data_IF_443476390605
#
_entry.id   IF_443476390605
#
_cell.length_a   1.000
_cell.length_b   1.000
_cell.length_c   1.000
_cell.angle_alpha   90.00
_cell.angle_beta   90.00
_cell.angle_gamma   90.00
#
_symmetry.space_group_name_H-M   'P 1'
#
loop_
_entity.id
_entity.type
_entity.pdbx_description
1 polymer ?
#
# COMPACT_ATOMS: atom_id res chain seq x y z
N UNK A 1 26.28 -14.74 -17.46
CA UNK A 1 25.36 -13.53 -18.13
C UNK A 1 24.39 -12.85 -16.52
N UNK A 2 24.14 -11.75 -16.87
CA UNK A 2 23.79 -11.17 -15.76
C UNK A 2 22.63 -12.13 -15.53
N UNK A 3 22.49 -11.90 -14.12
CA UNK A 3 20.82 -12.51 -13.30
C UNK A 3 19.72 -11.09 -13.26
N UNK A 4 18.52 -11.37 -13.21
CA UNK A 4 17.57 -10.55 -13.40
C UNK A 4 16.84 -11.32 -11.76
N UNK A 5 16.67 -10.25 -11.08
CA UNK A 5 15.88 -10.85 -9.86
C UNK A 5 14.83 -11.13 -10.15
N UNK A 6 14.49 -12.26 -9.47
CA UNK A 6 12.71 -12.78 -9.50
C UNK A 6 12.10 -11.59 -8.25
N UNK A 7 12.67 -11.21 -7.53
CA UNK A 7 12.55 -10.78 -6.40
C UNK A 7 11.71 -8.89 -6.97
N UNK A 8 12.42 -8.44 -8.04
CA UNK A 8 12.31 -7.16 -8.71
C UNK A 8 11.14 -7.64 -9.60
N UNK A 9 10.63 -8.50 -9.86
CA UNK A 9 9.78 -8.78 -10.96
C UNK A 9 8.55 -9.11 -9.98
N UNK A 10 8.78 -9.63 -9.02
CA UNK A 10 7.87 -9.87 -8.48
C UNK A 10 7.35 -8.13 -7.53
N UNK A 11 8.14 -6.95 -6.97
CA UNK A 11 7.84 -6.23 -6.77
C UNK A 11 7.04 -5.25 -7.99
N UNK A 12 7.95 -5.26 -9.13
CA UNK A 12 7.29 -4.71 -10.31
C UNK A 12 5.71 -5.41 -11.00
N UNK A 13 5.14 -6.47 -10.30
CA UNK A 13 4.10 -6.82 -10.74
C UNK A 13 2.71 -6.16 -9.38
N UNK A 14 3.51 -5.87 -8.41
CA UNK A 14 2.64 -5.41 -6.74
C UNK A 14 2.39 -4.06 -7.47
N UNK A 15 3.26 -3.33 -7.96
CA UNK A 15 2.95 -1.55 -8.37
C UNK A 15 2.24 -1.75 -9.68
N UNK A 16 2.60 -2.92 -10.31
CA UNK A 16 1.18 -2.60 -12.05
C UNK A 16 -0.04 -2.68 -11.24
N UNK A 17 0.22 -3.70 -10.55
CA UNK A 17 -1.26 -4.51 -9.92
C UNK A 17 -2.40 -2.85 -9.30
N UNK A 18 -1.32 -2.59 -8.66
CA UNK A 18 -2.19 -1.39 -7.76
C UNK A 18 -2.51 -0.12 -8.84
N UNK A 19 -1.21 0.16 -9.40
CA UNK A 19 -1.11 1.22 -10.18
C UNK A 19 -2.44 0.97 -11.43
N UNK A 20 -2.63 -0.02 -11.88
CA UNK A 20 -4.20 -0.37 -13.11
C UNK A 20 -5.30 -0.27 -11.97
N UNK A 21 -5.55 -0.71 -10.69
CA UNK A 21 -6.51 -0.67 -9.76
C UNK A 21 -6.69 0.87 -9.92
N UNK A 22 -5.58 1.66 -9.95
CA UNK A 22 -5.74 3.49 -9.22
C UNK A 22 -6.38 4.01 -10.65
N UNK A 23 -5.55 3.50 -11.39
CA UNK A 23 -6.28 4.30 -12.92
C UNK A 23 -7.38 3.75 -13.26
N UNK A 24 -7.48 2.77 -13.44
CA UNK A 24 -9.27 2.05 -13.89
C UNK A 24 -10.02 2.91 -13.12
N UNK A 25 -9.91 3.36 -11.41
CA UNK A 25 -10.82 3.84 -10.85
C UNK A 25 -10.87 5.54 -11.43
N UNK A 26 -10.00 6.23 -12.63
CA UNK A 26 -10.23 7.43 -13.07
C UNK A 26 -9.29 8.36 -11.64
N UNK A 27 -7.88 8.06 -11.06
CA UNK A 27 -7.25 8.15 -10.19
C UNK A 27 -5.99 8.22 -10.76
N UNK A 28 -5.07 8.87 -10.03
CA UNK A 28 -3.65 9.41 -10.50
C UNK A 28 -2.83 8.79 -9.48
N UNK A 29 -1.55 8.19 -10.57
CA UNK A 29 -0.58 7.04 -9.78
C UNK A 29 0.47 8.02 -9.76
N UNK A 30 1.11 8.59 -9.06
CA UNK A 30 2.08 9.08 -9.43
C UNK A 30 3.37 8.87 -8.34
N UNK A 31 4.10 7.30 -9.04
CA UNK A 31 4.93 6.55 -9.26
C UNK A 31 6.51 7.32 -7.95
N UNK A 32 6.92 6.61 -7.30
CA UNK A 32 8.10 7.30 -6.79
C UNK A 32 9.15 6.32 -7.32
N UNK A 33 10.39 6.20 -7.92
CA UNK A 33 11.25 5.95 -8.65
C UNK A 33 12.16 5.03 -7.02
N UNK A 34 12.77 4.06 -7.03
CA UNK A 34 13.29 3.21 -6.06
C UNK A 34 14.29 3.82 -5.82
N UNK A 35 15.23 4.75 -6.52
CA UNK A 35 16.21 5.86 -5.91
C UNK A 35 15.85 6.67 -4.64
N UNK A 36 14.48 6.96 -4.85
CA UNK A 36 13.88 8.07 -3.85
C UNK A 36 13.56 7.19 -2.80
N UNK A 37 12.95 5.88 -2.19
CA UNK A 37 11.96 5.76 -1.98
C UNK A 37 12.57 5.20 -1.01
N UNK A 38 12.27 5.76 0.51
CA UNK A 38 12.40 6.14 1.66
C UNK A 38 11.28 5.25 2.80
N UNK A 39 10.20 4.42 2.24
CA UNK A 39 9.34 3.47 2.67
C UNK A 39 7.60 4.28 1.69
N UNK A 40 8.05 4.66 0.78
CA UNK A 40 6.75 5.37 0.15
C UNK A 40 7.02 4.72 -1.53
N UNK A 41 6.27 3.79 -1.95
CA UNK A 41 6.26 3.75 -3.60
C UNK A 41 5.46 4.79 -4.86
N UNK A 42 4.31 4.96 -3.91
CA UNK A 42 3.64 5.98 -4.92
C UNK A 42 2.85 7.14 -3.74
N UNK A 43 2.33 8.28 -4.70
CA UNK A 43 1.53 8.71 -4.24
C UNK A 43 0.05 8.83 -5.02
N UNK A 44 -1.02 8.74 -4.68
CA UNK A 44 -2.19 8.46 -5.09
C UNK A 44 -3.20 9.75 -4.84
N UNK A 45 -3.19 10.05 -6.24
CA UNK A 45 -4.18 11.71 -6.07
C UNK A 45 -5.62 11.13 -6.79
N UNK A 46 -6.66 12.04 -5.64
CA UNK A 46 -8.06 11.47 -5.56
C UNK A 46 -8.81 12.42 -6.59
N UNK A 47 -9.28 11.92 -7.69
CA UNK A 47 -9.89 12.64 -8.92
C UNK A 47 -11.45 11.95 -9.14
N UNK A 48 -12.31 12.97 -9.26
CA UNK A 48 -13.92 12.59 -9.13
C UNK A 48 -14.49 13.32 -10.12
N UNK A 49 -15.48 12.29 -10.68
CA UNK A 49 -16.04 13.27 -12.62
C UNK A 49 -14.95 13.62 -13.10
N UNK A 50 -13.32 13.84 -13.39
CA UNK A 50 -12.66 14.48 -13.94
C UNK A 50 -11.62 15.38 -13.00
N UNK A 51 -12.40 15.52 -12.10
CA UNK A 51 -12.05 16.90 -11.43
C UNK A 51 -11.05 16.38 -10.19
N UNK A 52 -9.61 17.16 -9.97
CA UNK A 52 -8.82 16.56 -8.55
C UNK A 52 -9.29 17.29 -7.81
N UNK A 53 -9.66 16.27 -6.45
CA UNK A 53 -9.86 16.62 -5.10
C UNK A 53 -9.10 17.31 -4.24
N UNK A 54 -8.29 17.57 -4.83
CA UNK A 54 -6.86 17.93 -4.18
C UNK A 54 -6.56 17.01 -2.83
N UNK A 55 -6.89 15.96 -2.75
CA UNK A 55 -6.79 15.25 -1.77
C UNK A 55 -5.94 14.02 -2.64
N UNK A 56 -4.90 13.65 -1.55
CA UNK A 56 -3.42 12.84 -2.18
C UNK A 56 -3.76 11.68 -0.49
N UNK A 57 -3.02 10.59 -0.95
CA UNK A 57 -2.98 9.19 -0.23
C UNK A 57 -1.46 8.99 -0.43
N UNK A 58 -0.52 8.61 0.31
CA UNK A 58 0.87 7.91 0.29
C UNK A 58 0.57 6.42 0.36
N UNK A 59 1.29 5.52 -0.47
CA UNK A 59 1.27 3.99 -0.32
C UNK A 59 2.59 3.59 -0.05
N UNK A 60 3.04 2.33 0.66
CA UNK A 60 3.96 1.52 0.74
C UNK A 60 2.72 0.04 -0.14
N UNK A 61 3.71 -0.72 -0.73
CA UNK A 61 3.17 -1.85 -1.57
C UNK A 61 4.21 -3.01 -1.46
N UNK A 62 4.26 -3.98 -1.12
CA UNK A 62 4.77 -4.76 -0.65
C UNK A 62 4.16 -6.02 -1.31
N UNK A 63 4.90 -6.85 -2.08
CA UNK A 63 4.45 -8.06 -3.31
C UNK A 63 5.12 -9.37 -2.64
N UNK A 64 4.35 -10.33 -3.07
CA UNK A 64 4.84 -12.09 -2.92
C UNK A 64 4.16 -12.57 -1.83
N UNK A 65 4.75 -13.81 -1.72
CA UNK A 65 4.09 -15.09 -0.96
C UNK A 65 5.13 -14.60 0.64
N UNK A 66 5.79 -14.15 0.44
CA UNK A 66 6.61 -13.63 2.19
C UNK A 66 6.01 -12.94 2.92
N UNK A 67 5.14 -11.92 1.61
CA UNK A 67 4.36 -10.86 3.03
C UNK A 67 2.89 -11.58 3.35
N UNK A 68 2.43 -12.75 3.27
CA UNK A 68 1.21 -13.07 3.26
C UNK A 68 1.63 -14.50 4.06
N UNK A 69 0.82 -15.33 5.56
CA UNK A 69 0.64 -16.40 5.84
C UNK A 69 -0.70 -17.26 5.33
N UNK A 70 -1.22 -18.19 4.76
CA UNK A 70 -1.89 -18.79 4.33
C UNK A 70 -2.64 -19.12 5.40
N UNK A 71 -1.78 -19.87 6.39
CA UNK A 71 -2.74 -20.67 7.40
C UNK A 71 -3.27 -19.39 8.49
N UNK A 72 -2.96 -18.53 8.79
CA UNK A 72 -3.81 -17.65 9.55
C UNK A 72 -4.56 -16.61 8.80
N UNK A 73 -4.43 -16.61 7.40
CA UNK A 73 -5.11 -15.69 6.55
C UNK A 73 -4.44 -13.98 6.76
N UNK A 74 -2.87 -14.41 7.18
CA UNK A 74 -2.70 -12.36 7.28
C UNK A 74 -1.66 -12.43 6.10
N UNK A 75 -1.65 -10.76 6.39
CA UNK A 75 -0.66 -9.96 5.46
C UNK A 75 0.22 -9.48 6.47
N UNK A 76 1.64 -9.12 6.22
CA UNK A 76 2.57 -8.58 7.01
C UNK A 76 3.19 -7.91 6.20
N UNK A 77 3.63 -6.39 6.98
CA UNK A 77 3.92 -5.44 6.16
C UNK A 77 5.44 -5.55 6.87
N UNK A 78 7.13 -5.33 7.20
CA UNK A 78 7.74 -5.09 7.99
C UNK A 78 8.07 -3.81 8.17
N UNK A 79 8.18 -3.06 9.40
CA UNK A 79 8.14 -2.05 9.30
C UNK A 79 10.04 -1.46 9.79
N UNK A 80 10.30 -1.99 10.15
CA UNK A 80 12.28 -1.82 9.69
C UNK A 80 12.27 -0.18 10.82
N UNK A 81 13.13 0.82 9.94
CA UNK A 81 13.62 2.03 10.72
C UNK A 81 12.06 2.86 10.27
N UNK A 82 11.11 2.47 9.11
CA UNK A 82 10.09 3.24 8.81
C UNK A 82 9.00 3.70 9.82
N UNK A 83 9.24 3.64 11.08
CA UNK A 83 7.84 3.69 11.92
C UNK A 83 7.31 5.10 12.32
N UNK A 84 8.95 6.06 12.55
CA UNK A 84 8.75 7.39 12.93
C UNK A 84 8.60 8.20 11.60
N UNK A 85 8.94 7.63 9.88
CA UNK A 85 9.18 8.10 9.17
C UNK A 85 7.02 8.48 8.61
N UNK A 86 6.95 6.79 8.32
CA UNK A 86 5.48 6.88 8.31
C UNK A 86 4.46 7.63 9.44
N UNK A 87 4.85 7.71 10.49
CA UNK A 87 3.97 8.13 11.94
C UNK A 87 4.41 9.53 11.55
N UNK A 88 5.15 10.27 10.99
CA UNK A 88 5.12 12.10 10.48
C UNK A 88 5.08 12.17 9.82
N UNK A 89 4.58 11.45 8.39
CA UNK A 89 4.47 11.50 7.01
C UNK A 89 3.39 12.43 7.27
N UNK A 90 3.34 13.38 6.39
CA UNK A 90 2.17 14.48 6.00
C UNK A 90 0.79 13.95 5.48
N UNK A 91 1.17 12.95 4.68
CA UNK A 91 -0.13 12.71 4.12
C UNK A 91 -0.44 11.46 4.96
N UNK A 92 -1.96 10.83 4.80
CA UNK A 92 -2.00 9.26 5.40
C UNK A 92 -1.22 8.46 4.45
N UNK A 93 -0.94 7.65 5.06
CA UNK A 93 -0.21 6.03 5.21
C UNK A 93 -0.58 4.82 4.86
N UNK A 94 -0.88 4.45 3.75
CA UNK A 94 -1.43 2.70 3.13
C UNK A 94 -0.66 1.99 2.92
N UNK A 95 -0.19 0.79 3.53
CA UNK A 95 0.41 -0.30 3.61
C UNK A 95 -0.84 -1.49 2.47
N UNK A 96 -0.09 -1.66 1.38
CA UNK A 96 -0.49 -2.95 0.38
C UNK A 96 0.38 -4.06 0.38
N UNK A 97 -0.46 -4.91 0.63
CA UNK A 97 -0.33 -6.56 0.17
C UNK A 97 -0.12 -7.05 -0.90
N UNK A 98 0.36 -7.22 -2.17
CA UNK A 98 -0.14 -7.57 -3.03
C UNK A 98 0.68 -9.30 -3.20
N UNK A 99 -0.70 -10.19 -3.62
CA UNK A 99 -0.49 -11.40 -3.68
C UNK A 99 -0.34 -12.40 -4.48
N UNK A 100 0.79 -12.49 -5.70
CA UNK A 100 0.64 -12.89 -7.03
C UNK A 100 -0.08 -13.97 -7.12
N UNK A 101 0.17 -15.17 -6.37
CA UNK A 101 -0.62 -16.13 -6.55
C UNK A 101 -2.33 -16.31 -6.31
N UNK A 102 -2.68 -15.20 -5.78
CA UNK A 102 -4.34 -15.01 -5.74
C UNK A 102 -4.81 -13.84 -6.16
N UNK A 103 -4.04 -13.60 -6.81
CA UNK A 103 -4.37 -12.05 -8.10
C UNK A 103 -5.10 -11.13 -7.09
N UNK A 104 -4.41 -10.92 -5.83
CA UNK A 104 -5.42 -10.10 -4.94
C UNK A 104 -4.60 -8.97 -3.99
N UNK A 105 -4.67 -7.41 -4.14
CA UNK A 105 -4.42 -6.91 -3.30
C UNK A 105 -4.90 -6.75 -1.92
N UNK A 106 -4.61 -6.30 -0.43
CA UNK A 106 -5.14 -5.67 0.80
C UNK A 106 -4.03 -4.81 1.64
N UNK A 107 -5.17 -4.30 2.36
CA UNK A 107 -4.23 -2.95 2.53
C UNK A 107 -4.90 -2.90 4.52
N UNK A 108 -3.90 -2.19 4.73
CA UNK A 108 -4.05 -1.45 6.12
C UNK A 108 -3.70 0.03 6.40
N UNK A 109 -4.25 0.96 6.84
CA UNK A 109 -4.21 1.79 7.48
C UNK A 109 -2.67 2.03 8.09
N UNK A 110 -1.33 2.44 7.72
CA UNK A 110 -0.29 2.20 8.63
C UNK A 110 -0.11 2.77 9.81
N UNK A 111 -0.78 4.38 9.84
CA UNK A 111 -0.09 5.73 10.86
C UNK A 111 -1.39 5.13 12.07
N UNK A 112 -2.70 4.63 11.39
CA UNK A 112 -3.48 4.47 12.35
C UNK A 112 -3.27 2.86 13.43
N UNK A 113 -2.64 1.70 12.56
CA UNK A 113 -1.91 0.94 13.36
C UNK A 113 -0.84 1.02 13.84
N UNK A 114 -0.18 1.85 13.55
CA UNK A 114 0.72 2.36 14.71
C UNK A 114 0.87 3.11 15.85
N UNK A 115 -0.55 3.93 15.45
CA UNK A 115 -0.75 5.03 16.61
C UNK A 115 -1.44 4.22 17.85
N UNK A 116 -2.27 2.76 17.41
CA UNK A 116 -3.49 2.19 18.10
C UNK A 116 -2.40 0.47 18.59
N UNK A 117 -1.66 0.21 17.84
CA UNK A 117 -0.95 -1.01 18.24
C UNK A 117 0.67 -1.04 19.17
N UNK A 118 1.04 0.82 19.24
CA UNK A 118 2.76 0.81 19.42
C UNK A 118 3.67 0.52 18.39
N UNK A 119 4.95 0.67 19.19
CA UNK A 119 5.97 0.23 17.86
C UNK A 119 5.67 -1.14 18.04
N UNK A 120 6.03 -1.79 16.40
CA UNK A 120 6.04 -2.96 16.37
C UNK A 120 6.71 -3.54 15.19
N UNK A 121 7.64 -4.26 15.38
CA UNK A 121 8.57 -4.69 14.14
C UNK A 121 7.77 -4.83 12.57
N UNK A 122 6.69 -5.53 12.41
CA UNK A 122 5.94 -5.80 11.86
C UNK A 122 4.11 -5.01 11.75
N UNK A 123 3.58 -4.93 10.78
CA UNK A 123 2.18 -4.85 10.53
C UNK A 123 1.53 -6.22 10.51
N UNK A 124 0.36 -6.63 11.11
CA UNK A 124 -0.08 -7.99 10.81
C UNK A 124 -1.96 -7.36 10.23
N UNK A 125 -2.29 -7.64 9.62
CA UNK A 125 -3.22 -7.32 9.39
C UNK A 125 -4.75 -8.68 8.84
N UNK A 126 -5.87 -8.86 8.88
CA UNK A 126 -6.09 -9.98 8.02
C UNK A 126 -6.30 -10.02 6.77
N UNK A 127 -6.46 -10.81 6.09
CA UNK A 127 -6.34 -10.58 4.46
C UNK A 127 -8.12 -10.38 4.51
N UNK A 128 -8.81 -9.83 3.60
CA UNK A 128 -10.08 -9.82 2.88
C UNK A 128 -10.65 -10.49 1.62
N UNK A 129 -11.90 -10.31 1.58
CA UNK A 129 -12.00 -11.37 0.23
C UNK A 129 -12.15 -10.50 -0.61
N UNK A 130 -12.12 -9.35 -0.70
CA UNK A 130 -12.28 -7.75 -1.50
C UNK A 130 -10.67 -7.40 -1.78
N UNK A 131 -10.46 -7.33 -3.13
CA UNK A 131 -9.31 -6.85 -2.98
C UNK A 131 -9.22 -5.30 -2.57
N UNK A 132 -7.96 -4.67 -2.57
CA UNK A 132 -8.02 -3.10 -2.46
C UNK A 132 -8.58 -2.50 -3.58
N UNK A 133 -9.53 -2.04 -3.48
CA UNK A 133 -10.03 -0.69 -4.34
C UNK A 133 -10.03 1.03 -3.74
N UNK A 134 -9.99 1.97 -4.54
CA UNK A 134 -9.69 3.19 -4.65
C UNK A 134 -10.65 3.49 -3.60
N UNK A 135 -12.09 3.25 -3.75
CA UNK A 135 -13.72 3.62 -2.78
C UNK A 135 -13.37 3.10 -1.30
N UNK A 136 -12.61 1.90 -0.81
CA UNK A 136 -12.18 1.40 0.05
C UNK A 136 -11.18 2.61 1.22
N UNK A 137 -10.16 2.88 0.81
CA UNK A 137 -9.29 3.79 0.74
C UNK A 137 -9.97 4.96 1.03
N UNK A 138 -10.22 5.58 0.14
CA UNK A 138 -10.89 7.25 -0.29
C UNK A 138 -11.80 7.55 1.34
N UNK A 139 -13.07 6.09 0.81
CA UNK A 139 -14.00 6.60 2.51
C UNK A 139 -13.20 6.67 3.81
N UNK A 140 -11.95 6.17 4.00
CA UNK A 140 -11.66 6.46 5.02
C UNK A 140 -10.57 7.63 5.20
N UNK A 141 -10.18 7.79 4.33
CA UNK A 141 -9.37 9.07 4.15
C UNK A 141 -9.92 10.27 4.25
N UNK A 142 -11.50 10.38 3.72
CA UNK A 142 -12.14 11.32 3.80
C UNK A 142 -12.57 11.73 5.10
N UNK A 143 -12.81 10.60 5.90
CA UNK A 143 -13.49 10.90 7.13
C UNK A 143 -12.83 9.50 7.96
N UNK A 144 -10.94 10.77 8.34
CA UNK A 144 -11.16 10.21 9.46
C UNK A 144 -11.85 10.02 10.86
N UNK A 145 -11.98 8.82 11.57
CA UNK A 145 -12.63 8.75 12.31
C UNK A 145 -11.80 9.56 13.78
N UNK A 146 -12.52 10.38 14.56
CA UNK A 146 -12.15 11.15 15.73
C UNK A 146 -11.36 11.26 16.64
#
# INVERSE_FOLDING_TARGET
MPKYSEAIVTSKLGINFVKTVVESSGCIFHRIDQEDDLGIDAIIELVKDGLPLSKQIAIQIKSGQSFYNGQSNQCLIPVGNHCEYWSKYPLSVYGIVYVPSLNLANWVDIKWYLKHSGPCVTIKFDRTKQTFSITSVSRKSLFPRS
#
